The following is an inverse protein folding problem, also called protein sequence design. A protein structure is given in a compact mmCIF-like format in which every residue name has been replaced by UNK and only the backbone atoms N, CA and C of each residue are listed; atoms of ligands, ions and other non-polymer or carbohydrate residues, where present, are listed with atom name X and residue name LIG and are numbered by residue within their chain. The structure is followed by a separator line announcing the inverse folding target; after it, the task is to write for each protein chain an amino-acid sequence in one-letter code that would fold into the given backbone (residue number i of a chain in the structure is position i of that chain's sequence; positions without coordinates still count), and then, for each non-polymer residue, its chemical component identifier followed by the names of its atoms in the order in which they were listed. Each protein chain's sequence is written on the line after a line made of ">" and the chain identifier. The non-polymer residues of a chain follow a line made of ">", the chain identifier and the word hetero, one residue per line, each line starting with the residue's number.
data_IF_038963780347
#
_entry.id   IF_038963780347
#
_cell.length_a   1.000
_cell.length_b   1.000
_cell.length_c   1.000
_cell.angle_alpha   90.00
_cell.angle_beta   90.00
_cell.angle_gamma   90.00
#
_symmetry.space_group_name_H-M   'P 1'
#
loop_
_entity.id
_entity.type
_entity.pdbx_description
1 polymer ?
#
# COMPACT_ATOMS: atom_id res chain seq x y z
N UNK A 1 20.31 14.04 10.44
CA UNK A 1 19.40 12.80 9.84
C UNK A 1 18.21 13.23 9.61
N UNK A 2 17.79 12.87 8.28
CA UNK A 2 16.46 12.82 7.56
C UNK A 2 15.54 11.87 8.66
N UNK A 3 14.34 12.25 8.98
CA UNK A 3 13.39 11.93 9.99
C UNK A 3 12.63 11.01 9.01
N UNK A 4 12.17 11.14 7.61
CA UNK A 4 11.27 10.91 6.76
C UNK A 4 11.41 10.67 5.12
N UNK A 5 11.48 9.57 5.33
CA UNK A 5 11.23 9.69 3.59
C UNK A 5 9.86 9.13 2.76
N UNK A 6 9.53 9.78 2.11
CA UNK A 6 7.40 9.84 1.63
C UNK A 6 7.93 9.02 0.20
N UNK A 7 7.59 8.14 -0.16
CA UNK A 7 7.13 7.59 -1.43
C UNK A 7 6.17 7.87 -1.85
N UNK A 8 5.66 8.44 -3.12
CA UNK A 8 4.39 8.55 -3.42
C UNK A 8 4.02 8.24 -5.06
N UNK A 9 3.70 6.77 -5.50
CA UNK A 9 3.81 6.39 -6.41
C UNK A 9 1.99 6.52 -7.14
N UNK A 10 2.50 7.14 -8.80
CA UNK A 10 1.10 7.97 -8.80
C UNK A 10 0.82 6.82 -10.64
N UNK A 11 -0.29 7.21 -10.87
CA UNK A 11 -0.56 6.50 -12.10
C UNK A 11 -1.69 7.49 -12.46
N UNK A 12 -2.03 8.30 -13.47
CA UNK A 12 -3.06 8.95 -14.64
C UNK A 12 -3.41 9.41 -13.11
N UNK A 13 -3.10 10.04 -12.17
CA UNK A 13 -3.95 11.12 -10.98
C UNK A 13 -3.41 12.72 -10.63
N UNK A 14 -3.03 13.01 -12.12
CA UNK A 14 -1.97 14.49 -11.73
C UNK A 14 -2.98 15.77 -11.10
N UNK A 15 -3.94 15.80 -10.86
CA UNK A 15 -4.30 16.80 -10.27
C UNK A 15 -5.22 16.49 -8.90
N UNK A 16 -5.03 14.89 -8.53
CA UNK A 16 -4.54 14.65 -7.06
C UNK A 16 -3.63 14.54 -6.54
N UNK A 17 -2.83 13.58 -7.03
CA UNK A 17 -1.16 14.08 -6.83
C UNK A 17 -0.68 15.18 -6.94
N UNK A 18 -0.81 16.61 -7.66
CA UNK A 18 -0.65 17.91 -7.43
C UNK A 18 -1.33 18.60 -5.84
N UNK A 19 -2.83 17.93 -5.49
CA UNK A 19 -3.48 18.61 -4.07
C UNK A 19 -2.69 18.03 -3.04
N UNK A 20 -2.26 16.16 -2.81
CA UNK A 20 -1.82 15.49 -2.11
C UNK A 20 -0.12 15.95 -1.82
N UNK A 21 0.66 16.52 -2.46
CA UNK A 21 2.11 16.88 -2.93
C UNK A 21 2.08 18.26 -1.94
N UNK A 22 1.00 19.52 -2.27
CA UNK A 22 0.78 20.78 -1.51
C UNK A 22 0.24 20.27 -0.10
N UNK A 23 -0.55 19.34 0.51
CA UNK A 23 -0.98 18.91 1.88
C UNK A 23 0.67 18.52 2.54
N UNK A 24 1.52 17.61 1.24
CA UNK A 24 2.74 17.07 2.35
C UNK A 24 3.64 18.32 2.35
N UNK A 25 3.63 19.37 1.64
CA UNK A 25 4.61 20.60 1.53
C UNK A 25 4.36 21.59 2.48
N UNK A 26 3.10 21.55 3.36
CA UNK A 26 2.31 21.85 3.89
C UNK A 26 2.44 21.76 5.42
N UNK A 27 3.04 20.43 5.60
CA UNK A 27 3.10 19.74 6.74
C UNK A 27 3.89 20.47 7.65
N UNK A 28 3.38 20.81 9.04
CA UNK A 28 4.31 21.23 10.34
C UNK A 28 4.73 20.96 11.32
N UNK A 29 5.81 21.09 11.93
CA UNK A 29 6.23 20.32 13.10
C UNK A 29 7.72 20.52 13.15
N UNK A 30 8.54 19.85 13.72
CA UNK A 30 10.12 19.55 14.41
C UNK A 30 10.27 18.72 13.80
N UNK A 31 10.74 18.12 11.91
CA UNK A 31 11.11 17.03 11.78
C UNK A 31 11.24 17.37 10.33
N UNK A 32 12.46 16.37 9.81
CA UNK A 32 12.96 16.67 8.79
C UNK A 32 12.26 15.67 7.40
N UNK A 33 11.90 15.93 6.55
CA UNK A 33 11.13 15.36 4.99
C UNK A 33 11.89 15.40 3.94
N UNK A 34 12.31 14.43 2.73
CA UNK A 34 11.97 14.55 1.70
C UNK A 34 11.12 13.65 1.03
N UNK A 35 10.66 13.76 -0.61
CA UNK A 35 9.76 13.24 -1.12
C UNK A 35 10.21 12.33 -2.38
N UNK A 36 9.89 11.18 -2.74
CA UNK A 36 10.15 10.85 -4.06
C UNK A 36 8.74 10.28 -4.64
N UNK A 37 8.78 11.03 -5.74
CA UNK A 37 7.31 10.68 -6.48
C UNK A 37 7.93 9.57 -7.65
N UNK A 38 7.36 8.65 -8.13
CA UNK A 38 7.78 7.66 -8.65
C UNK A 38 6.01 7.73 -9.74
N UNK A 39 6.31 7.96 -10.63
CA UNK A 39 5.10 8.43 -12.01
C UNK A 39 5.17 7.36 -12.87
N UNK A 40 4.31 6.25 -12.88
CA UNK A 40 4.64 4.37 -13.37
C UNK A 40 3.70 5.16 -14.75
N UNK A 41 4.70 5.74 -15.64
CA UNK A 41 4.27 5.86 -16.70
C UNK A 41 3.05 6.43 -17.15
N UNK A 42 2.49 7.98 -16.52
CA UNK A 42 1.02 8.55 -16.52
C UNK A 42 0.47 9.55 -17.76
N UNK A 43 -0.02 8.68 -19.04
CA UNK A 43 0.10 9.38 -20.05
C UNK A 43 -0.94 10.90 -19.38
N UNK A 44 -0.91 11.25 -18.69
CA UNK A 44 -2.02 12.89 -17.84
C UNK A 44 -0.88 13.97 -17.68
N UNK A 45 -0.21 13.84 -18.32
CA UNK A 45 1.24 15.27 -17.78
C UNK A 45 1.58 15.12 -15.87
N UNK A 46 1.25 14.03 -15.32
CA UNK A 46 1.58 14.47 -13.52
C UNK A 46 3.26 14.23 -13.76
N UNK A 47 4.22 13.19 -14.47
CA UNK A 47 5.80 13.88 -14.20
C UNK A 47 5.90 15.29 -14.50
N UNK A 48 5.54 15.41 -15.74
CA UNK A 48 5.84 17.10 -16.40
C UNK A 48 5.46 18.20 -15.16
N UNK A 49 4.14 17.84 -14.58
CA UNK A 49 3.28 18.62 -13.31
C UNK A 49 4.31 18.40 -12.14
N UNK A 50 4.49 17.17 -11.53
CA UNK A 50 5.85 17.21 -10.47
C UNK A 50 6.56 18.04 -11.04
N UNK A 51 8.05 18.24 -11.94
CA UNK A 51 9.24 18.36 -12.81
C UNK A 51 8.76 20.49 -12.32
N UNK A 52 7.73 20.57 -13.00
CA UNK A 52 7.54 22.10 -12.84
C UNK A 52 7.12 22.77 -11.98
N UNK A 53 6.40 22.27 -10.92
CA UNK A 53 5.22 22.68 -9.77
C UNK A 53 6.15 22.58 -8.13
N UNK A 54 6.98 21.28 -8.48
CA UNK A 54 7.58 21.03 -7.14
C UNK A 54 9.21 20.14 -7.51
N UNK A 55 9.82 20.81 -7.83
CA UNK A 55 11.29 20.64 -8.23
C UNK A 55 11.83 20.45 -6.72
N UNK A 56 11.39 20.74 -5.60
CA UNK A 56 12.35 19.70 -4.59
C UNK A 56 11.84 18.34 -4.44
N UNK A 57 10.58 17.93 -5.00
CA UNK A 57 10.62 16.43 -4.89
C UNK A 57 11.77 15.55 -5.86
N UNK A 58 12.40 14.37 -5.34
CA UNK A 58 12.62 13.36 -6.04
C UNK A 58 11.87 12.86 -7.14
N UNK A 59 12.07 13.31 -8.77
CA UNK A 59 10.86 12.66 -9.33
C UNK A 59 11.67 11.24 -10.31
N UNK A 60 11.44 10.04 -10.22
CA UNK A 60 11.08 8.88 -11.17
C UNK A 60 10.12 9.01 -11.89
N UNK A 61 10.58 8.95 -13.20
CA UNK A 61 8.93 9.08 -14.60
C UNK A 61 9.67 7.87 -15.28
N UNK A 62 8.88 6.82 -15.00
CA UNK A 62 8.91 5.06 -15.43
C UNK A 62 8.52 5.30 -16.94
N UNK A 63 8.77 4.64 -17.90
CA UNK A 63 8.43 4.24 -19.17
C UNK A 63 7.32 3.66 -19.35
N UNK A 64 7.19 2.40 -18.62
CA UNK A 64 6.09 1.73 -18.26
C UNK A 64 5.24 1.81 -16.70
N UNK A 65 4.26 1.27 -17.17
CA UNK A 65 3.68 0.79 -15.37
C UNK A 65 4.28 -0.16 -14.60
N UNK A 66 5.18 -0.25 -14.03
CA UNK A 66 5.41 -1.64 -13.15
C UNK A 66 4.85 -2.08 -12.15
N UNK A 67 3.79 -1.87 -11.74
CA UNK A 67 3.08 -2.05 -10.63
C UNK A 67 3.05 -1.05 -9.50
N UNK A 68 2.40 -1.10 -8.39
CA UNK A 68 2.60 -0.55 -7.13
C UNK A 68 3.54 -0.87 -6.14
N UNK A 69 4.04 -1.89 -5.92
CA UNK A 69 4.97 -2.32 -4.95
C UNK A 69 6.35 -2.21 -5.91
N UNK A 70 6.61 -2.51 -7.13
CA UNK A 70 7.77 -2.13 -7.70
C UNK A 70 8.34 -0.59 -8.03
N UNK A 71 7.02 -0.02 -8.14
CA UNK A 71 7.63 1.94 -8.31
C UNK A 71 7.30 2.54 -6.83
N UNK A 72 7.03 1.39 -5.60
CA UNK A 72 7.28 1.89 -4.23
C UNK A 72 8.92 1.38 -4.03
N UNK A 73 9.15 0.44 -4.73
CA UNK A 73 10.28 -0.21 -3.97
C UNK A 73 11.96 0.95 -4.83
N UNK A 74 11.18 1.41 -6.02
CA UNK A 74 12.19 2.08 -6.46
C UNK A 74 12.46 3.71 -5.72
N UNK A 75 11.68 3.99 -5.26
CA UNK A 75 11.36 5.12 -4.08
C UNK A 75 11.82 4.42 -3.19
N UNK A 76 12.24 3.48 -2.16
CA UNK A 76 12.54 3.32 -1.06
C UNK A 76 14.01 3.52 -1.34
N UNK A 77 14.24 3.08 -2.72
CA UNK A 77 15.76 2.21 -3.03
C UNK A 77 16.60 4.23 -2.98
N UNK A 78 15.91 5.14 -3.34
CA UNK A 78 16.40 6.33 -3.17
C UNK A 78 16.94 6.45 -1.95
N UNK A 79 16.04 6.53 -0.65
CA UNK A 79 16.54 6.81 0.36
C UNK A 79 17.28 5.55 1.08
N UNK A 80 18.03 4.99 0.28
CA UNK A 80 19.07 3.88 0.67
C UNK A 80 18.09 2.68 1.45
N UNK A 81 17.07 2.36 1.03
CA UNK A 81 16.56 0.90 1.69
C UNK A 81 16.54 -0.42 0.42
N UNK A 82 16.89 -1.47 0.63
CA UNK A 82 17.63 -2.56 0.13
C UNK A 82 16.76 -3.67 0.60
N UNK A 83 16.23 -4.36 -0.38
CA UNK A 83 15.92 -5.81 -0.58
C UNK A 83 16.54 -6.53 0.75
N UNK A 84 17.86 -6.64 0.78
CA UNK A 84 18.65 -7.47 1.62
C UNK A 84 18.72 -7.28 3.04
N UNK A 85 18.37 -8.19 3.72
CA UNK A 85 18.43 -8.24 5.17
C UNK A 85 20.02 -8.16 5.82
N UNK A 86 20.28 -6.55 6.28
CA UNK A 86 21.28 -6.25 7.20
C UNK A 86 22.58 -7.19 7.12
N UNK A 87 22.01 -8.63 7.84
CA UNK A 87 22.65 -9.35 7.93
C UNK A 87 23.64 -10.40 7.14
N UNK A 88 23.71 -9.79 5.60
CA UNK A 88 24.54 -10.19 4.69
C UNK A 88 25.01 -9.15 4.16
N UNK A 89 25.09 -7.97 4.70
CA UNK A 89 25.89 -6.75 4.10
C UNK A 89 27.38 -6.85 4.38
N UNK A 90 27.83 -7.46 5.35
CA UNK A 90 29.50 -7.44 6.00
C UNK A 90 30.09 -7.73 5.40
N UNK A 91 29.59 -9.14 4.42
CA UNK A 91 30.87 -9.38 3.16
C UNK A 91 30.78 -9.07 2.16
N UNK A 92 30.11 -8.00 1.51
CA UNK A 92 29.87 -7.56 -0.02
C UNK A 92 30.00 -6.44 -0.17
N UNK A 93 31.08 -5.14 0.56
CA UNK A 93 31.53 -3.85 0.37
C UNK A 93 32.19 -4.21 -0.42
N UNK A 94 31.40 -4.39 -2.20
CA UNK A 94 32.48 -4.59 -3.54
C UNK A 94 31.89 -3.06 -4.18
N UNK A 95 32.47 -1.96 -4.29
CA UNK A 95 32.54 -0.59 -5.22
C UNK A 95 31.65 -0.45 -6.73
N UNK A 96 30.43 0.06 -6.16
CA UNK A 96 29.66 1.13 -6.92
C UNK A 96 29.25 2.07 -6.39
N UNK A 97 29.19 2.93 -7.30
CA UNK A 97 29.02 4.46 -6.82
C UNK A 97 27.37 4.51 -7.19
N UNK A 98 26.65 3.97 -6.53
CA UNK A 98 25.61 4.52 -5.96
C UNK A 98 25.35 5.93 -5.46
N UNK A 99 25.09 7.23 -6.51
CA UNK A 99 23.84 7.85 -5.88
C UNK A 99 23.30 7.62 -4.67
N UNK A 100 23.37 6.93 -3.26
CA UNK A 100 22.50 6.85 -2.79
C UNK A 100 22.55 8.14 -1.57
N UNK A 101 21.50 8.85 -1.32
CA UNK A 101 21.41 9.66 -0.13
C UNK A 101 22.13 9.57 1.08
N UNK A 102 23.01 9.66 1.46
CA UNK A 102 24.13 9.86 2.77
C UNK A 102 23.43 9.74 4.44
N UNK A 103 22.22 10.07 4.27
CA UNK A 103 21.42 9.73 5.09
C UNK A 103 19.87 9.24 4.68
N UNK A 104 19.93 7.78 5.21
CA UNK A 104 18.73 6.94 5.06
C UNK A 104 18.09 7.39 6.64
N UNK A 105 16.61 7.63 6.02
CA UNK A 105 15.72 8.21 7.06
C UNK A 105 15.34 7.43 7.84
N UNK A 106 15.18 7.68 9.39
CA UNK A 106 14.62 6.67 10.32
C UNK A 106 13.04 6.31 10.24
N UNK A 107 12.01 7.03 9.19
CA UNK A 107 11.00 6.09 8.58
C UNK A 107 10.94 6.63 7.36
N UNK A 108 9.83 5.63 6.58
CA UNK A 108 9.25 5.55 5.37
C UNK A 108 7.92 5.43 5.60
N UNK A 109 7.23 6.09 4.17
CA UNK A 109 6.03 6.53 4.57
C UNK A 109 5.50 6.28 3.07
N UNK A 110 5.15 5.18 2.48
CA UNK A 110 4.17 5.36 1.59
C UNK A 110 2.73 5.86 1.66
N UNK A 111 2.81 6.81 -0.02
CA UNK A 111 1.58 7.39 0.16
C UNK A 111 0.80 7.71 -0.98
N UNK A 112 -0.15 7.34 -1.12
CA UNK A 112 -1.14 6.99 -2.18
C UNK A 112 -1.11 8.78 -2.83
N UNK A 113 -1.35 9.03 -3.92
CA UNK A 113 -1.10 10.16 -4.22
C UNK A 113 -2.72 10.85 -4.67
N UNK A 114 -4.04 10.46 -4.01
CA UNK A 114 -5.02 10.67 -3.71
C UNK A 114 -5.58 11.09 -2.12
N UNK A 115 -4.48 10.74 -1.37
CA UNK A 115 -4.97 11.55 -0.15
C UNK A 115 -4.21 13.16 0.03
N UNK A 116 -4.96 13.88 1.04
CA UNK A 116 -4.74 15.22 1.76
C UNK A 116 -4.69 14.60 3.54
N UNK A 117 -3.59 15.55 3.43
CA UNK A 117 -3.15 15.52 5.14
C UNK A 117 -3.24 16.75 5.55
N UNK A 118 -4.09 16.84 7.08
CA UNK A 118 -3.39 17.84 7.87
C UNK A 118 -2.14 18.31 8.17
N UNK A 119 -1.92 19.88 8.66
CA UNK A 119 -0.39 20.14 8.92
C UNK A 119 0.17 19.81 9.94
N UNK A 120 -0.69 18.88 10.57
CA UNK A 120 -0.39 18.08 11.96
C UNK A 120 -0.11 16.71 11.65
N UNK A 121 -0.44 16.23 10.69
CA UNK A 121 -0.34 14.75 10.63
C UNK A 121 0.76 13.86 10.51
N UNK A 122 2.14 14.06 9.83
CA UNK A 122 3.26 13.56 9.81
C UNK A 122 3.72 13.31 11.07
N UNK A 123 3.66 14.93 11.66
CA UNK A 123 4.45 15.27 13.23
C UNK A 123 3.80 14.55 13.90
N UNK A 124 2.04 14.50 14.46
CA UNK A 124 1.67 13.39 15.03
C UNK A 124 1.81 12.29 14.79
N UNK A 125 1.99 11.47 13.37
CA UNK A 125 2.13 10.10 13.20
C UNK A 125 3.77 9.96 13.80
N UNK A 126 4.75 10.47 13.55
CA UNK A 126 6.07 10.50 14.18
C UNK A 126 6.00 10.24 15.58
N UNK A 127 5.29 11.36 16.13
CA UNK A 127 5.35 11.46 17.45
C UNK A 127 4.64 9.73 18.02
N UNK A 128 3.65 9.27 17.52
CA UNK A 128 3.34 7.95 18.07
C UNK A 128 3.82 6.49 17.86
N UNK A 129 5.03 7.29 16.46
CA UNK A 129 6.15 6.23 16.54
C UNK A 129 6.64 5.93 17.84
N UNK A 130 7.20 7.38 17.94
CA UNK A 130 8.52 7.46 18.95
C UNK A 130 7.81 7.13 20.35
N UNK A 131 6.54 7.13 20.97
CA UNK A 131 6.08 6.00 21.56
C UNK A 131 5.43 5.13 22.13
N UNK A 132 6.02 4.26 20.48
CA UNK A 132 5.61 3.00 20.16
C UNK A 132 6.97 2.58 19.76
N UNK A 133 7.88 1.96 20.64
CA UNK A 133 9.32 1.56 20.11
C UNK A 133 8.96 0.08 19.39
N UNK A 134 8.10 -0.81 19.70
CA UNK A 134 7.79 -2.12 19.15
C UNK A 134 6.67 -1.74 18.11
N UNK A 135 6.52 -0.58 17.25
CA UNK A 135 5.61 -0.38 16.34
C UNK A 135 6.84 -0.34 15.01
N UNK A 136 6.03 -1.73 14.16
CA UNK A 136 7.26 -1.79 12.89
C UNK A 136 6.40 -0.19 11.80
N UNK A 137 5.13 -0.22 11.98
CA UNK A 137 4.37 0.21 11.14
C UNK A 137 3.08 0.99 12.13
N UNK A 138 2.60 2.12 11.40
CA UNK A 138 1.32 3.08 12.12
C UNK A 138 0.77 3.28 10.72
N UNK A 139 -0.48 3.32 10.85
CA UNK A 139 -1.61 4.13 9.68
C UNK A 139 -2.66 4.91 10.52
N UNK A 140 -3.11 6.16 10.01
CA UNK A 140 -3.78 6.79 10.11
C UNK A 140 -5.45 6.30 9.88
N UNK A 141 -6.19 7.17 10.50
CA UNK A 141 -7.91 6.85 9.71
C UNK A 141 -8.02 7.31 8.95
N UNK A 142 -8.26 6.73 7.85
CA UNK A 142 -8.73 7.65 6.51
C UNK A 142 -9.84 7.26 6.52
N UNK A 143 -10.49 8.54 5.69
CA UNK A 143 -11.94 9.14 5.55
C UNK A 143 -11.81 9.52 4.26
N UNK A 144 -13.32 9.20 3.70
CA UNK A 144 -13.86 9.33 2.46
C UNK A 144 -14.44 10.86 1.82
N UNK A 145 -14.49 10.85 0.82
CA UNK A 145 -14.93 11.93 0.53
C UNK A 145 -16.34 12.40 1.28
N UNK A 146 -17.36 11.50 1.56
CA UNK A 146 -18.74 11.47 1.98
C UNK A 146 -18.42 11.85 3.72
N UNK A 147 -17.04 11.47 4.42
CA UNK A 147 -16.69 11.79 5.91
C UNK A 147 -16.67 10.38 6.55
N UNK A 148 -17.17 8.76 5.37
CA UNK A 148 -17.42 7.69 5.80
C UNK A 148 -16.06 7.02 6.04
N UNK A 149 -15.80 6.35 7.15
CA UNK A 149 -14.13 5.53 6.78
C UNK A 149 -14.16 4.52 5.86
N UNK A 150 -12.60 4.48 5.57
CA UNK A 150 -12.50 3.94 4.78
C UNK A 150 -11.84 2.49 5.40
N UNK A 151 -12.85 1.71 4.91
CA UNK A 151 -12.46 0.31 6.20
C UNK A 151 -10.99 -0.60 5.77
N UNK A 152 -10.35 -0.22 4.77
CA UNK A 152 -9.12 -0.44 4.50
C UNK A 152 -8.09 -0.07 5.44
N UNK A 153 -8.39 0.90 6.56
CA UNK A 153 -7.43 1.38 6.57
C UNK A 153 -6.60 0.75 8.18
N UNK A 154 -7.84 -0.25 8.49
CA UNK A 154 -7.45 -0.74 9.26
C UNK A 154 -7.89 -2.69 9.14
N UNK A 155 -6.96 -3.61 8.98
CA UNK A 155 -7.74 -5.07 8.63
C UNK A 155 -6.97 -5.86 9.66
N UNK A 156 -7.74 -7.47 9.47
CA UNK A 156 -6.66 -8.25 9.98
C UNK A 156 -6.21 -9.15 8.53
N UNK A 157 -5.46 -9.95 8.58
CA UNK A 157 -4.68 -10.98 7.67
C UNK A 157 -6.07 -11.26 6.82
N UNK A 158 -6.53 -11.77 5.72
CA UNK A 158 -7.33 -12.79 4.77
C UNK A 158 -6.80 -14.26 5.36
N UNK A 159 -6.80 -14.54 5.84
CA UNK A 159 -7.09 -16.52 6.16
C UNK A 159 -7.63 -16.79 5.49
N UNK A 160 -8.03 -18.08 5.16
CA UNK A 160 -8.92 -18.56 4.42
C UNK A 160 -10.34 -18.47 5.09
N UNK A 161 -10.72 -18.60 6.22
CA UNK A 161 -11.62 -17.99 7.03
C UNK A 161 -12.32 -16.83 6.56
N UNK A 162 -11.17 -15.91 6.59
CA UNK A 162 -11.69 -14.63 7.43
C UNK A 162 -12.42 -14.36 5.36
N UNK A 163 -12.03 -14.75 4.68
CA UNK A 163 -12.03 -14.07 2.96
C UNK A 163 -13.02 -15.37 2.52
N UNK A 164 -13.38 -16.62 3.57
CA UNK A 164 -14.65 -17.18 3.01
C UNK A 164 -15.65 -16.49 3.46
N UNK A 165 -16.24 -15.76 4.83
CA UNK A 165 -16.72 -14.51 5.12
C UNK A 165 -17.19 -13.92 4.26
N UNK A 166 -16.46 -12.94 4.58
CA UNK A 166 -16.08 -11.98 3.28
C UNK A 166 -16.91 -12.23 1.76
N UNK A 167 -16.53 -13.12 0.90
CA UNK A 167 -16.82 -13.25 0.22
C UNK A 167 -18.49 -13.66 0.06
N UNK A 168 -18.56 -14.58 0.78
CA UNK A 168 -20.34 -15.31 1.26
C UNK A 168 -21.48 -13.90 1.77
N UNK A 169 -20.47 -12.96 1.98
CA UNK A 169 -21.25 -11.62 2.64
C UNK A 169 -21.77 -11.47 3.60
N UNK A 170 -21.21 -12.25 4.84
CA UNK A 170 -21.27 -12.36 6.22
C UNK A 170 -21.14 -11.44 7.09
N UNK A 171 -20.13 -10.94 6.27
CA UNK A 171 -19.19 -9.85 7.07
C UNK A 171 -20.00 -8.20 6.60
N UNK A 172 -20.91 -8.46 6.03
CA UNK A 172 -21.80 -7.13 5.34
C UNK A 172 -23.07 -7.79 6.66
N UNK A 173 -23.32 -8.72 6.19
CA UNK A 173 -24.65 -9.12 7.37
C UNK A 173 -24.53 -9.13 8.63
N UNK A 174 -23.63 -9.54 9.14
CA UNK A 174 -23.42 -9.24 10.91
C UNK A 174 -21.60 -8.47 10.40
N UNK A 175 -21.67 -7.15 10.44
CA UNK A 175 -20.59 -6.11 11.04
C UNK A 175 -20.21 -5.92 12.57
N UNK A 176 -21.24 -6.17 13.28
CA UNK A 176 -20.77 -6.50 14.63
C UNK A 176 -20.21 -7.76 14.98
N UNK A 177 -20.11 -8.48 14.58
CA UNK A 177 -19.38 -10.08 14.59
C UNK A 177 -17.72 -9.78 14.68
N UNK A 178 -17.18 -10.59 15.98
CA UNK A 178 -15.81 -10.34 15.98
C UNK A 178 -15.35 -11.36 14.76
N UNK A 179 -16.30 -12.68 14.93
CA UNK A 179 -16.18 -13.56 13.64
C UNK A 179 -16.13 -13.29 12.43
N UNK A 180 -17.26 -12.55 11.92
CA UNK A 180 -17.53 -12.35 10.42
C UNK A 180 -17.22 -10.99 10.08
N UNK A 181 -17.07 -9.85 11.05
CA UNK A 181 -17.04 -8.58 10.78
C UNK A 181 -15.41 -8.55 10.89
N UNK A 182 -14.77 -9.51 11.04
CA UNK A 182 -13.09 -9.62 11.40
C UNK A 182 -11.86 -9.08 10.62
N UNK A 183 -12.64 -9.34 8.99
CA UNK A 183 -11.69 -8.82 8.35
C UNK A 183 -11.38 -7.23 8.09
N UNK A 184 -12.63 -6.64 8.15
CA UNK A 184 -11.74 -4.67 8.28
C UNK A 184 -12.70 -4.58 9.64
N UNK A 185 -12.18 -5.14 10.92
CA UNK A 185 -12.46 -5.05 11.86
C UNK A 185 -13.55 -4.76 12.33
N UNK A 186 -14.86 -4.26 11.77
CA UNK A 186 -15.96 -3.44 11.92
C UNK A 186 -16.54 -3.09 13.30
N UNK A 187 -16.00 -4.37 13.81
CA UNK A 187 -16.67 -4.69 15.26
C UNK A 187 -15.49 -4.04 16.57
N UNK A 188 -14.84 -3.15 16.30
CA UNK A 188 -13.90 -2.46 17.26
C UNK A 188 -14.75 -0.94 17.16
N UNK A 189 -14.42 -0.04 17.69
CA UNK A 189 -14.56 1.33 17.51
C UNK A 189 -13.57 2.46 16.50
N UNK A 190 -13.65 3.00 15.38
CA UNK A 190 -12.96 3.55 14.65
C UNK A 190 -12.12 4.75 15.47
N UNK A 191 -12.15 5.58 16.80
CA UNK A 191 -11.82 6.41 17.17
C UNK A 191 -11.31 6.04 18.44
N UNK A 192 -10.91 4.37 18.19
CA UNK A 192 -9.93 4.17 19.27
C UNK A 192 -8.44 3.46 18.64
N UNK A 193 -7.27 3.81 19.23
CA UNK A 193 -6.33 3.57 18.60
C UNK A 193 -5.98 1.69 19.05
N UNK A 194 -5.52 0.65 18.25
CA UNK A 194 -5.76 -0.39 18.21
C UNK A 194 -4.56 -0.90 17.36
N UNK A 195 -3.65 -2.21 17.69
CA UNK A 195 -2.74 -3.20 17.55
C UNK A 195 -4.05 -4.06 16.38
N UNK A 196 -3.09 -3.99 14.88
CA UNK A 196 -4.47 -4.45 13.67
C UNK A 196 -3.14 -5.31 13.14
N UNK A 197 -3.98 -6.42 12.29
CA UNK A 197 -2.69 -6.96 10.93
C UNK A 197 -2.01 -5.88 10.02
N UNK A 198 -3.00 -5.34 9.54
CA UNK A 198 -2.46 -4.63 8.17
C UNK A 198 -3.02 -3.05 8.95
N UNK A 199 -2.41 -2.10 7.93
CA UNK A 199 -3.14 -0.80 7.09
C UNK A 199 -2.99 -0.94 6.17
N UNK A 200 -3.49 0.15 5.62
CA UNK A 200 -3.85 0.26 3.79
C UNK A 200 -2.06 1.36 3.48
N UNK A 201 -1.85 0.77 2.11
CA UNK A 201 -0.34 1.22 1.49
C UNK A 201 -1.16 2.99 1.11
N UNK A 202 -2.40 3.12 1.30
CA UNK A 202 -2.40 4.72 1.42
C UNK A 202 -1.72 5.48 1.92
N UNK A 203 -1.73 5.30 3.23
CA UNK A 203 -0.70 5.69 3.84
C UNK A 203 0.26 4.58 5.41
N UNK A 204 0.88 4.36 5.02
CA UNK A 204 1.82 3.52 5.96
C UNK A 204 3.12 3.84 5.79
N UNK A 205 3.39 4.12 7.30
CA UNK A 205 4.30 4.29 7.68
C UNK A 205 5.04 3.46 8.65
N UNK A 206 6.11 3.35 8.21
CA UNK A 206 7.24 2.17 8.70
C UNK A 206 8.59 2.45 8.83
N UNK A 207 8.72 2.40 10.00
CA UNK A 207 10.40 1.92 10.82
C UNK A 207 11.39 1.37 9.54
N UNK A 208 12.18 2.37 9.69
CA UNK A 208 13.70 2.01 8.85
C UNK A 208 14.00 0.56 9.54
N UNK A 209 14.32 0.19 10.43
CA UNK A 209 14.88 -0.79 10.78
C UNK A 209 13.88 -2.16 10.34
N UNK A 210 12.98 -1.97 10.43
CA UNK A 210 11.88 -3.10 10.24
C UNK A 210 11.99 -3.68 8.13
N UNK A 211 12.39 -2.23 7.80
CA UNK A 211 12.42 -2.37 6.23
C UNK A 211 14.17 -3.55 6.20
N UNK A 212 15.20 -3.04 7.22
CA UNK A 212 15.88 -3.54 7.30
C UNK A 212 16.27 -5.33 7.95
N UNK A 213 15.48 -5.54 8.40
CA UNK A 213 14.88 -6.69 8.82
C UNK A 213 14.49 -7.87 7.73
N UNK A 214 13.32 -7.03 7.31
CA UNK A 214 12.18 -8.34 6.12
C UNK A 214 12.35 -7.68 4.56
N UNK A 215 13.02 -6.52 4.29
CA UNK A 215 13.49 -6.16 2.89
C UNK A 215 12.19 -5.42 2.27
N UNK A 216 11.97 -5.08 1.25
CA UNK A 216 11.23 -4.40 0.63
C UNK A 216 10.14 -5.08 0.32
N UNK A 217 9.07 -4.45 -0.53
CA UNK A 217 7.45 -4.84 -0.85
C UNK A 217 7.67 -5.72 -2.06
N UNK A 218 6.96 -6.95 -1.98
CA UNK A 218 7.18 -8.38 -2.55
C UNK A 218 6.29 -7.43 -4.28
N UNK A 219 7.74 -8.05 -5.22
CA UNK A 219 7.31 -7.18 -6.75
C UNK A 219 6.51 -8.69 -7.31
N UNK A 220 6.18 -9.50 -6.82
CA UNK A 220 5.01 -10.58 -7.46
C UNK A 220 3.73 -10.13 -7.68
N UNK A 221 3.44 -9.13 -6.78
CA UNK A 221 2.36 -8.34 -6.58
C UNK A 221 2.45 -7.04 -7.63
N UNK A 222 1.19 -7.06 -8.50
CA UNK A 222 1.11 -5.63 -9.53
C UNK A 222 0.60 -4.90 -8.71
N UNK A 223 -0.50 -5.39 -8.35
CA UNK A 223 -1.56 -4.54 -6.92
C UNK A 223 -2.28 -4.79 -6.77
N UNK A 224 -2.64 -4.32 -5.11
CA UNK A 224 -3.16 -5.60 -4.07
C UNK A 224 -2.80 -6.50 -3.67
N UNK A 225 -3.09 -6.38 -2.00
CA UNK A 225 -2.00 -7.44 -1.52
C UNK A 225 -0.31 -7.52 -0.75
N UNK A 226 0.09 -6.21 -1.64
CA UNK A 226 0.95 -6.05 -1.20
C UNK A 226 1.69 -5.87 0.04
N UNK A 227 0.85 -4.56 0.59
CA UNK A 227 0.69 -4.00 1.34
C UNK A 227 0.71 -5.31 2.87
N UNK A 228 -0.65 -5.87 2.77
CA UNK A 228 -0.74 -7.28 3.63
C UNK A 228 0.40 -7.98 3.88
N UNK A 229 0.84 -8.26 2.52
CA UNK A 229 1.94 -9.41 2.05
C UNK A 229 3.40 -8.59 3.38
N UNK A 230 3.37 -7.40 3.21
CA UNK A 230 4.77 -6.62 4.11
C UNK A 230 4.12 -6.30 5.26
N UNK A 231 3.01 -6.33 5.74
CA UNK A 231 2.42 -6.23 6.89
C UNK A 231 2.74 -7.64 7.53
N UNK A 232 2.43 -8.56 6.86
CA UNK A 232 2.18 -9.68 7.63
C UNK A 232 3.79 -10.40 7.78
N UNK A 233 4.94 -10.44 6.87
CA UNK A 233 6.14 -10.62 7.12
C UNK A 233 6.86 -9.83 8.47
N UNK A 234 6.55 -8.19 8.30
CA UNK A 234 6.46 -7.25 9.62
C UNK A 234 6.15 -8.01 10.85
N UNK A 235 5.06 -8.58 10.72
CA UNK A 235 4.51 -9.04 12.50
C UNK A 235 5.03 -10.46 12.32
N UNK A 236 5.34 -11.02 11.62
CA UNK A 236 6.30 -12.58 11.60
C UNK A 236 7.78 -12.04 11.80
N UNK A 237 8.03 -10.98 12.01
CA UNK A 237 9.23 -10.53 12.53
C UNK A 237 9.52 -10.09 13.90
N UNK A 238 8.31 -10.15 14.83
CA UNK A 238 8.11 -9.66 15.67
C UNK A 238 7.24 -8.54 15.97
N UNK A 239 7.42 -7.36 15.10
CA UNK A 239 7.46 -5.96 15.37
C UNK A 239 5.34 -6.00 15.25
N UNK A 240 5.10 -4.97 15.36
CA UNK A 240 3.76 -4.77 16.01
C UNK A 240 2.94 -3.43 14.81
N UNK A 241 1.75 -3.71 13.62
CA UNK A 241 1.42 -2.58 13.51
C UNK A 241 0.33 -2.19 13.74
N UNK A 242 0.05 -0.51 14.11
CA UNK A 242 -1.07 -0.18 14.94
C UNK A 242 -1.67 0.74 13.84
N UNK A 243 -3.26 1.04 14.22
CA UNK A 243 -4.05 2.11 13.43
C UNK A 243 -4.00 3.09 14.83
N UNK A 244 -3.42 3.95 14.37
CA UNK A 244 -4.21 5.77 15.08
C UNK A 244 -4.95 6.74 14.59
N UNK A 245 -6.18 6.59 15.43
CA UNK A 245 -7.22 7.57 14.87
C UNK A 245 -7.07 8.96 15.26
N UNK A 246 -6.24 8.88 15.99
CA UNK A 246 -5.98 10.62 16.58
C UNK A 246 -5.27 11.39 15.38
N UNK A 247 -5.01 10.73 14.20
CA UNK A 247 -4.34 11.25 12.99
C UNK A 247 -6.09 10.95 11.62
N UNK A 248 -6.41 12.18 11.31
CA UNK A 248 -7.22 11.48 10.13
C UNK A 248 -6.54 12.18 8.91
N UNK A 249 -6.88 11.25 7.80
CA UNK A 249 -6.67 11.93 6.65
C UNK A 249 -7.56 11.85 5.68
N UNK A 250 -7.67 12.63 4.72
CA UNK A 250 -8.87 12.17 3.20
C UNK A 250 -8.00 11.17 2.81
N UNK A 251 -8.89 9.92 2.04
CA UNK A 251 -8.54 9.63 0.88
C UNK A 251 -9.64 9.26 -0.12
N UNK A 252 -9.32 9.90 -1.25
CA UNK A 252 -10.48 10.11 -2.19
C UNK A 252 -10.50 8.28 -2.90
N UNK A 253 -10.05 7.52 -2.92
CA UNK A 253 -9.76 6.26 -3.35
C UNK A 253 -10.20 5.89 -4.69
N UNK A 254 -9.59 5.47 -5.43
CA UNK A 254 -10.13 4.25 -6.41
C UNK A 254 -9.75 5.42 -7.75
N UNK A 255 -9.52 6.25 -7.32
CA UNK A 255 -8.62 7.42 -8.26
C UNK A 255 -7.80 6.43 -9.58
N UNK A 256 -6.97 6.08 -9.64
CA UNK A 256 -6.21 5.24 -10.48
C UNK A 256 -7.12 4.10 -11.09
N UNK A 257 -7.98 3.45 -10.06
CA UNK A 257 -8.28 1.92 -10.65
C UNK A 257 -9.74 1.97 -11.03
N UNK A 258 -10.31 3.20 -11.07
CA UNK A 258 -11.95 3.05 -10.84
C UNK A 258 -12.46 3.14 -12.50
N UNK A 259 -11.49 2.83 -13.27
CA UNK A 259 -11.84 2.62 -14.42
C UNK A 259 -10.93 1.44 -15.48
N UNK A 260 -10.37 0.91 -14.58
CA UNK A 260 -9.30 -0.11 -14.94
C UNK A 260 -9.97 -2.14 -14.83
N UNK A 261 -10.40 -2.10 -16.01
CA UNK A 261 -10.88 -3.16 -16.22
C UNK A 261 -10.35 -4.47 -15.88
N UNK A 262 -8.96 -4.32 -15.53
CA UNK A 262 -8.37 -5.40 -15.15
C UNK A 262 -8.05 -5.40 -13.27
N UNK A 263 -8.55 -4.49 -12.69
CA UNK A 263 -8.52 -4.11 -11.19
C UNK A 263 -9.02 -5.40 -10.57
N UNK A 264 -9.89 -5.83 -10.87
CA UNK A 264 -10.41 -7.29 -10.21
C UNK A 264 -9.75 -8.78 -11.02
N UNK A 265 -8.93 -8.60 -11.97
CA UNK A 265 -8.17 -9.96 -11.74
C UNK A 265 -6.85 -10.21 -11.16
N UNK A 266 -6.40 -8.27 -11.31
CA UNK A 266 -5.28 -8.46 -10.49
C UNK A 266 -5.38 -8.42 -8.52
N UNK A 267 -6.82 -8.16 -8.48
CA UNK A 267 -7.46 -8.96 -6.85
C UNK A 267 -7.15 -10.20 -6.55
N UNK A 268 -7.75 -11.13 -7.17
CA UNK A 268 -7.90 -12.05 -7.49
C UNK A 268 -6.50 -13.22 -7.50
N UNK A 269 -5.52 -12.34 -8.46
CA UNK A 269 -4.05 -12.85 -8.59
C UNK A 269 -3.28 -12.56 -7.58
N UNK A 270 -3.45 -11.58 -6.91
CA UNK A 270 -3.14 -11.09 -5.58
C UNK A 270 -3.58 -12.08 -4.56
N UNK A 271 -4.91 -12.26 -4.44
CA UNK A 271 -5.67 -13.28 -3.56
C UNK A 271 -4.71 -14.38 -3.29
N UNK A 272 -4.32 -15.01 -4.50
CA UNK A 272 -4.06 -16.20 -4.94
C UNK A 272 -2.12 -16.16 -4.55
N UNK A 273 -1.22 -15.72 -4.79
CA UNK A 273 0.02 -15.24 -4.57
C UNK A 273 0.11 -15.13 -2.90
N UNK A 274 -0.90 -14.66 -2.26
CA UNK A 274 -0.92 -14.24 -0.86
C UNK A 274 -1.40 -15.73 -0.30
N UNK A 275 -2.05 -16.21 -0.41
CA UNK A 275 -2.74 -17.48 -0.06
C UNK A 275 -1.84 -18.74 -0.29
N UNK A 276 -1.00 -18.87 -1.10
CA UNK A 276 0.38 -19.50 -1.76
C UNK A 276 1.51 -19.32 -0.89
N UNK A 277 1.83 -18.40 -0.84
CA UNK A 277 2.57 -17.29 0.21
C UNK A 277 2.90 -18.32 1.72
N UNK A 278 1.41 -17.97 2.44
CA UNK A 278 1.45 -17.72 3.85
C UNK A 278 0.53 -18.89 4.19
N UNK A 279 -0.14 -19.63 3.69
CA UNK A 279 -1.37 -20.50 4.03
C UNK A 279 -0.79 -21.54 3.27
N UNK A 280 -0.69 -21.86 2.49
CA UNK A 280 -1.18 -23.56 1.40
C UNK A 280 -0.58 -24.19 1.97
N UNK A 281 1.36 -23.71 2.56
CA UNK A 281 1.81 -24.84 3.16
C UNK A 281 1.76 -25.31 4.48
N UNK A 282 0.36 -24.93 4.92
CA UNK A 282 -0.36 -25.31 6.46
C UNK A 282 -1.39 -25.77 5.96
N UNK A 283 -2.10 -25.81 4.99
CA UNK A 283 -3.39 -26.24 4.49
C UNK A 283 -3.78 -27.49 4.00
N UNK A 284 -4.50 -28.59 4.70
CA UNK A 284 -4.99 -30.08 3.88
C UNK A 284 -4.89 -30.10 2.68
N UNK A 285 -4.37 -30.81 2.25
CA UNK A 285 -4.22 -30.89 0.36
C UNK A 285 -5.60 -30.77 -0.15
N UNK A 286 -6.97 -31.04 0.23
CA UNK A 286 -8.18 -31.21 0.20
C UNK A 286 -8.70 -29.84 0.05
N UNK A 287 -8.31 -29.01 1.18
CA UNK A 287 -8.57 -27.75 1.67
C UNK A 287 -8.24 -26.62 0.73
N UNK A 288 -6.81 -27.32 0.45
CA UNK A 288 -5.78 -26.73 -0.60
C UNK A 288 -6.60 -26.48 -1.89
N UNK A 289 -6.97 -27.93 -2.13
CA UNK A 289 -7.68 -27.80 -3.77
C UNK A 289 -8.56 -26.69 -4.20
N UNK A 290 -9.19 -27.30 -3.11
CA UNK A 290 -10.76 -26.02 -3.25
C UNK A 290 -10.62 -24.61 -3.16
N UNK A 291 -9.74 -23.97 -2.45
CA UNK A 291 -9.40 -23.03 -2.54
C UNK A 291 -8.65 -22.53 -3.63
N UNK A 292 -7.76 -22.94 -3.95
CA UNK A 292 -7.29 -22.91 -5.22
C UNK A 292 -7.98 -23.16 -6.50
N UNK A 293 -8.96 -23.68 -6.76
CA UNK A 293 -9.74 -23.91 -7.48
C UNK A 293 -10.76 -22.74 -7.62
N UNK A 294 -11.18 -22.52 -6.22
CA UNK A 294 -11.95 -21.20 -6.13
C UNK A 294 -11.77 -20.16 -6.85
N UNK A 295 -10.22 -19.30 -6.18
CA UNK A 295 -9.67 -18.52 -6.55
C UNK A 295 -9.45 -18.55 -8.23
N UNK A 296 -8.85 -19.51 -8.91
CA UNK A 296 -8.70 -19.89 -10.32
C UNK A 296 -10.15 -19.26 -11.27
N UNK A 297 -10.92 -20.23 -10.74
CA UNK A 297 -12.69 -20.09 -11.20
C UNK A 297 -12.87 -18.54 -11.22
N UNK A 298 -12.95 -17.96 -10.05
CA UNK A 298 -12.97 -16.11 -10.30
C UNK A 298 -12.19 -15.44 -11.07
N UNK A 299 -11.24 -16.08 -10.78
CA UNK A 299 -9.92 -14.94 -11.85
C UNK A 299 -10.34 -15.74 -13.43
N UNK A 300 -10.72 -16.72 -13.77
CA UNK A 300 -11.14 -16.81 -14.96
C UNK A 300 -12.58 -16.64 -15.55
N UNK A 301 -13.14 -16.43 -14.65
CA UNK A 301 -14.79 -15.90 -15.21
C UNK A 301 -14.69 -14.24 -15.11
N UNK A 302 -13.64 -13.46 -14.53
CA UNK A 302 -13.54 -12.16 -14.74
C UNK A 302 -12.90 -12.09 -16.03
N UNK A 303 -12.08 -13.03 -16.40
CA UNK A 303 -10.75 -13.00 -17.57
C UNK A 303 -12.27 -12.98 -18.82
N UNK A 304 -12.70 -14.26 -18.61
CA UNK A 304 -13.97 -14.06 -19.65
C UNK A 304 -14.92 -13.30 -19.58
N UNK A 305 -15.57 -12.67 -18.90
CA UNK A 305 -16.21 -11.17 -18.71
C UNK A 305 -15.38 -10.20 -19.54
N UNK A 306 -14.13 -9.58 -19.11
CA UNK A 306 -13.60 -8.81 -20.26
C UNK A 306 -13.35 -8.90 -21.42
N UNK A 307 -13.23 -10.60 -21.78
CA UNK A 307 -12.79 -11.10 -23.34
C UNK A 307 -14.62 -10.63 -24.02
N UNK A 308 -15.67 -10.85 -23.43
CA UNK A 308 -16.74 -10.46 -24.34
C UNK A 308 -16.60 -9.50 -24.12
N UNK A 309 -16.92 -8.37 -23.55
CA UNK A 309 -17.43 -7.15 -22.94
C UNK A 309 -16.24 -6.54 -24.24
N UNK A 310 -15.33 -6.59 -23.86
CA UNK A 310 -14.06 -6.41 -25.32
C UNK A 310 -14.25 -6.28 -27.06
N UNK A 311 -14.84 -7.74 -27.20
CA UNK A 311 -15.52 -7.44 -28.52
C UNK A 311 -17.05 -6.97 -28.70
N UNK A 312 -17.60 -6.44 -27.79
CA UNK A 312 -18.96 -5.86 -28.17
C UNK A 312 -18.48 -4.57 -28.66
N UNK A 313 -17.20 -4.02 -27.97
CA UNK A 313 -16.84 -2.65 -28.58
C UNK A 313 -16.54 -2.78 -30.44
N UNK A 314 -17.46 -2.56 -31.29
CA UNK A 314 -16.69 -2.23 -32.88
C UNK A 314 -16.22 -1.13 -32.61
N UNK A 315 -14.88 -0.71 -33.11
CA UNK A 315 -14.53 0.37 -33.65
C UNK A 315 -15.74 1.60 -34.38
N UNK A 316 -15.89 2.65 -33.40
CA UNK A 316 -16.43 3.45 -34.28
C UNK A 316 -15.78 3.85 -35.55
N UNK A 317 -16.22 3.12 -36.88
CA UNK A 317 -15.98 4.13 -38.29
C UNK A 317 -15.91 5.63 -38.31
N UNK A 318 -14.31 6.57 -38.10
CA UNK A 318 -14.02 8.03 -38.22
C UNK A 318 -14.74 8.10 -40.18
N UNK A 319 -15.94 8.69 -39.88
CA UNK A 319 -16.24 9.72 -41.21
C UNK A 319 -15.53 10.55 -41.09
#
# INVERSE_FOLDING_TARGET
>A
MLDLGIVITSYNTRDLLRTCLRSVYASQGDFTFEVCVVDNASPDASAEMVAAEFPQAHLIANTENVGYPSANNQGLRTFGFTDQPTNQLTNQLTNQPTNQLTNQPAFALLLNPDTELPPDALARMLGFMAEHPDAGIAGPKLVLPDGSLDLACRRSFPTPEVSFYRLMGLSRLFPRSRRFGRYNLTYLDPDQAAEVDSVVGAFMLVRAEVIAQVGLMDGQFFMYGEDLDWAYRIKTAGWKVYYNPAVTVLHVKRAATRHSPRAQIEFYRAMGIFYRKHYAAKTPWWLHALIAGAISLLQGAEQLRLALTSTGRRPEATL
#
